data_IF_901512554135
#
_entry.id   IF_901512554135
#
_cell.length_a   1.000
_cell.length_b   1.000
_cell.length_c   1.000
_cell.angle_alpha   90.00
_cell.angle_beta   90.00
_cell.angle_gamma   90.00
#
_symmetry.space_group_name_H-M   'P 1'
#
loop_
_entity.id
_entity.type
_entity.pdbx_description
1 polymer ?
#
# COMPACT_ATOMS: atom_id res chain seq x y z
N UNK A 1 4.24 -34.18 -27.14
CA UNK A 1 3.59 -33.94 -28.63
C UNK A 1 2.27 -33.74 -27.01
N UNK A 2 2.74 -32.95 -26.01
CA UNK A 2 2.95 -31.79 -25.81
C UNK A 2 1.81 -30.63 -26.83
N UNK A 3 0.82 -30.16 -25.87
CA UNK A 3 0.15 -28.85 -25.82
C UNK A 3 -1.42 -28.94 -25.96
N UNK A 4 -2.19 -29.44 -25.13
CA UNK A 4 -3.35 -28.39 -24.94
C UNK A 4 -3.59 -27.77 -23.85
N UNK A 5 -2.89 -25.97 -23.59
CA UNK A 5 -3.07 -25.33 -22.82
C UNK A 5 -4.62 -24.48 -22.78
N UNK A 6 -5.34 -25.80 -21.97
CA UNK A 6 -6.75 -24.71 -21.55
C UNK A 6 -6.79 -23.78 -20.59
N UNK A 7 -7.02 -22.53 -21.10
CA UNK A 7 -6.79 -21.60 -20.36
C UNK A 7 -8.08 -21.48 -19.31
N UNK A 8 -7.57 -21.80 -18.19
CA UNK A 8 -8.46 -21.29 -17.45
C UNK A 8 -8.82 -20.20 -16.94
N UNK A 9 -10.38 -20.32 -17.23
CA UNK A 9 -11.07 -18.79 -16.82
C UNK A 9 -10.64 -18.57 -15.55
N UNK A 10 -9.84 -17.85 -15.51
CA UNK A 10 -9.68 -17.23 -13.96
C UNK A 10 -10.70 -16.65 -14.21
N UNK A 11 -11.77 -16.58 -12.91
CA UNK A 11 -12.60 -15.23 -12.11
C UNK A 11 -11.94 -13.97 -12.29
N UNK A 12 -12.12 -13.15 -12.34
CA UNK A 12 -11.43 -11.45 -12.60
C UNK A 12 -10.87 -11.24 -10.89
N UNK A 13 -9.33 -10.98 -11.11
CA UNK A 13 -9.29 -11.03 -9.83
C UNK A 13 -9.88 -9.40 -9.35
N UNK A 14 -10.10 -9.01 -8.46
CA UNK A 14 -10.77 -7.82 -7.85
C UNK A 14 -9.66 -6.20 -8.21
N UNK A 15 -8.19 -7.07 -8.03
CA UNK A 15 -7.55 -5.87 -7.60
C UNK A 15 -6.70 -5.41 -8.90
N UNK A 16 -7.35 -6.03 -10.17
CA UNK A 16 -6.73 -5.18 -11.12
C UNK A 16 -7.73 -4.48 -11.88
N UNK A 17 -7.23 -3.27 -12.97
CA UNK A 17 -8.12 -2.68 -13.74
C UNK A 17 -8.57 -3.32 -14.61
N UNK A 18 -9.88 -3.01 -14.92
CA UNK A 18 -10.48 -4.00 -16.43
C UNK A 18 -10.88 -2.85 -17.42
N UNK A 19 -10.78 -3.17 -18.76
CA UNK A 19 -11.63 -2.57 -19.78
C UNK A 19 -12.51 -3.38 -20.00
N UNK A 20 -13.81 -2.77 -20.38
CA UNK A 20 -15.05 -3.26 -21.16
C UNK A 20 -14.92 -3.42 -22.79
N UNK A 21 -14.81 -5.19 -23.06
CA UNK A 21 -14.99 -5.20 -24.25
C UNK A 21 -16.02 -6.05 -24.67
N UNK A 22 -16.91 -5.63 -25.40
CA UNK A 22 -18.47 -5.97 -26.19
C UNK A 22 -18.98 -6.22 -24.59
N UNK A 23 -19.32 -7.47 -24.13
CA UNK A 23 -20.19 -7.67 -23.13
C UNK A 23 -19.60 -8.56 -21.71
N UNK A 24 -17.71 -8.25 -22.06
CA UNK A 24 -16.63 -9.19 -21.43
C UNK A 24 -15.87 -8.10 -20.64
N UNK A 25 -15.54 -8.06 -19.26
CA UNK A 25 -14.14 -7.96 -18.85
C UNK A 25 -12.98 -8.11 -19.13
N UNK A 26 -12.35 -7.49 -19.27
CA UNK A 26 -10.70 -8.11 -19.92
C UNK A 26 -9.81 -7.37 -18.95
N UNK A 27 -8.56 -7.42 -17.96
CA UNK A 27 -7.50 -6.98 -17.55
C UNK A 27 -6.99 -5.98 -18.49
N UNK A 28 -6.74 -4.46 -17.93
CA UNK A 28 -6.55 -3.46 -19.06
C UNK A 28 -5.14 -4.12 -19.69
N UNK A 29 -4.39 -4.39 -18.90
CA UNK A 29 -2.65 -4.55 -19.57
C UNK A 29 -2.36 -5.23 -20.55
N UNK A 30 -4.14 -6.37 -20.65
CA UNK A 30 -4.01 -7.28 -21.89
C UNK A 30 -4.36 -6.89 -22.70
N UNK A 31 -5.28 -5.74 -23.03
CA UNK A 31 -5.79 -5.43 -24.07
C UNK A 31 -5.49 -3.77 -24.02
N UNK A 32 -4.23 -3.40 -23.24
CA UNK A 32 -3.37 -1.46 -23.88
C UNK A 32 -2.74 -1.88 -24.96
N UNK A 33 -1.83 -2.70 -24.98
CA UNK A 33 -1.29 -3.04 -26.44
C UNK A 33 -2.01 -3.38 -27.94
N UNK A 34 -3.41 -3.44 -27.59
CA UNK A 34 -4.18 -3.46 -28.99
C UNK A 34 -4.55 -2.22 -29.04
N UNK A 35 -5.29 -1.43 -27.79
CA UNK A 35 -5.83 0.18 -27.65
C UNK A 35 -5.03 0.66 -28.39
N UNK A 36 -3.65 0.94 -27.60
CA UNK A 36 -2.58 1.45 -28.39
C UNK A 36 -2.35 1.57 -30.02
N UNK A 37 -2.31 0.08 -30.65
CA UNK A 37 -2.60 0.27 -31.57
C UNK A 37 -3.32 0.07 -32.61
N UNK A 38 -4.38 0.19 -31.66
CA UNK A 38 -5.56 0.88 -32.78
C UNK A 38 -5.78 2.42 -33.01
N UNK A 39 -5.07 2.94 -31.71
CA UNK A 39 -5.16 4.29 -32.19
C UNK A 39 -4.48 4.68 -33.36
N UNK A 40 -3.14 4.15 -32.99
CA UNK A 40 -1.53 4.44 -33.79
C UNK A 40 -1.66 4.35 -35.32
N UNK A 41 -2.66 3.12 -35.97
CA UNK A 41 -3.31 2.88 -37.34
C UNK A 41 -4.87 4.23 -37.43
N UNK A 42 -5.40 3.91 -36.93
CA UNK A 42 -6.54 4.63 -37.15
C UNK A 42 -5.74 6.69 -36.81
N UNK A 43 -4.46 6.73 -36.34
CA UNK A 43 -4.18 8.18 -36.79
C UNK A 43 -3.15 8.31 -38.09
N UNK A 44 -2.45 7.28 -38.54
CA UNK A 44 -2.01 6.66 -39.79
C UNK A 44 -3.30 6.69 -40.95
N UNK A 45 -4.22 5.94 -41.01
CA UNK A 45 -5.16 6.01 -42.03
C UNK A 45 -6.17 7.93 -41.99
N UNK A 46 -5.75 8.24 -40.50
CA UNK A 46 -6.61 9.57 -40.87
C UNK A 46 -5.43 10.64 -41.22
N UNK A 47 -4.29 10.70 -41.37
CA UNK A 47 -3.42 11.49 -41.87
C UNK A 47 -2.84 10.74 -43.57
N UNK A 48 -3.55 9.89 -43.59
CA UNK A 48 -3.55 9.13 -45.15
C UNK A 48 -4.92 9.85 -46.06
N UNK A 49 -5.96 9.42 -45.00
CA UNK A 49 -6.99 10.13 -45.97
C UNK A 49 -7.03 11.86 -46.15
N UNK A 50 -6.27 12.37 -45.00
CA UNK A 50 -5.74 13.95 -45.63
C UNK A 50 -5.00 14.60 -46.70
N UNK A 51 -3.51 13.68 -46.72
CA UNK A 51 -2.92 13.63 -48.08
C UNK A 51 -3.10 13.50 -48.85
N UNK A 52 -3.55 12.10 -49.47
CA UNK A 52 -4.61 11.66 -50.42
C UNK A 52 -5.61 11.50 -50.54
N UNK A 53 -6.86 12.48 -50.63
CA UNK A 53 -8.19 12.34 -50.71
C UNK A 53 -8.72 11.54 -52.21
N UNK A 54 -7.39 11.62 -53.03
CA UNK A 54 -8.36 10.92 -54.51
C UNK A 54 -8.05 9.55 -54.19
N UNK A 55 -7.17 9.12 -53.53
CA UNK A 55 -6.54 7.57 -52.92
C UNK A 55 -7.61 7.14 -52.23
N UNK A 56 -7.84 8.07 -51.03
CA UNK A 56 -9.12 7.27 -49.98
C UNK A 56 -10.38 6.69 -50.48
N UNK A 57 -10.69 5.28 -49.84
CA UNK A 57 -11.85 5.22 -50.71
C UNK A 57 -12.65 5.19 -49.36
N UNK A 58 -14.14 5.24 -49.69
CA UNK A 58 -15.40 5.27 -48.75
C UNK A 58 -15.06 4.37 -47.29
N UNK A 59 -14.41 3.42 -48.12
CA UNK A 59 -13.92 2.53 -46.02
C UNK A 59 -13.17 3.62 -45.77
N UNK A 60 -12.26 3.93 -46.12
CA UNK A 60 -11.39 4.09 -44.93
C UNK A 60 -11.62 5.55 -44.26
N UNK A 61 -12.35 6.12 -45.06
CA UNK A 61 -13.15 7.49 -44.54
C UNK A 61 -14.02 7.14 -43.44
N UNK A 62 -14.47 6.19 -43.86
CA UNK A 62 -16.01 5.28 -42.97
C UNK A 62 -15.41 4.92 -41.47
N UNK A 63 -14.52 4.17 -41.69
CA UNK A 63 -13.14 3.92 -40.40
C UNK A 63 -12.96 4.36 -39.50
N UNK A 64 -12.49 5.93 -39.85
CA UNK A 64 -11.76 6.59 -38.74
C UNK A 64 -12.49 7.00 -37.88
N UNK A 65 -14.02 7.65 -37.89
CA UNK A 65 -15.19 8.34 -37.09
C UNK A 65 -15.17 6.95 -36.16
N UNK A 66 -15.58 5.96 -37.03
CA UNK A 66 -16.06 4.86 -36.07
C UNK A 66 -14.97 3.91 -35.00
N UNK A 67 -14.00 4.12 -35.53
CA UNK A 67 -12.98 3.28 -34.69
C UNK A 67 -12.45 4.69 -33.15
N UNK A 68 -12.81 6.20 -33.51
CA UNK A 68 -12.34 6.82 -32.85
C UNK A 68 -13.95 6.78 -31.71
N UNK A 69 -15.15 6.63 -32.37
CA UNK A 69 -15.97 6.01 -31.49
C UNK A 69 -15.61 5.23 -30.59
N UNK A 70 -15.55 3.96 -31.16
CA UNK A 70 -15.36 3.07 -30.18
C UNK A 70 -14.27 2.91 -28.99
N UNK A 71 -12.88 3.58 -29.19
CA UNK A 71 -12.07 4.31 -28.83
C UNK A 71 -13.07 5.38 -27.35
N UNK A 72 -13.03 5.89 -27.54
CA UNK A 72 -13.90 6.84 -26.78
C UNK A 72 -15.15 6.26 -25.88
N UNK A 73 -15.50 5.17 -26.72
CA UNK A 73 -17.03 4.51 -26.01
C UNK A 73 -16.27 3.66 -24.69
N UNK A 74 -15.01 3.36 -24.58
CA UNK A 74 -14.08 2.10 -23.30
C UNK A 74 -14.66 2.84 -22.05
N UNK A 75 -15.22 1.53 -21.72
CA UNK A 75 -15.69 1.65 -20.09
C UNK A 75 -14.54 1.14 -19.78
N UNK A 76 -13.76 2.02 -18.67
CA UNK A 76 -12.40 1.79 -17.56
C UNK A 76 -13.52 1.43 -16.52
N UNK A 77 -13.00 0.01 -15.87
CA UNK A 77 -13.41 -0.71 -14.23
C UNK A 77 -12.23 -0.42 -13.51
N UNK A 78 -12.07 1.03 -12.63
CA UNK A 78 -11.27 0.86 -11.96
C UNK A 78 -11.06 0.09 -10.74
N UNK A 79 -10.34 -0.88 -10.47
CA UNK A 79 -10.61 -1.27 -9.31
C UNK A 79 -11.25 0.07 -7.83
N UNK A 80 -11.98 -0.67 -7.30
CA UNK A 80 -12.18 0.48 -6.14
C UNK A 80 -10.65 0.29 -5.36
N UNK A 81 -10.50 1.44 -4.94
CA UNK A 81 -8.86 1.43 -4.74
C UNK A 81 -10.06 1.12 -2.66
N UNK A 82 -8.62 -0.22 -2.37
CA UNK A 82 -8.66 -0.96 -1.36
C UNK A 82 -9.50 0.16 -0.18
N UNK A 83 -10.26 0.67 0.23
CA UNK A 83 -11.40 1.26 1.80
C UNK A 83 -10.04 1.71 1.83
N UNK A 84 -9.80 3.29 2.56
CA UNK A 84 -9.13 3.92 3.15
C UNK A 84 -9.00 3.19 4.68
N UNK A 85 -7.44 3.00 4.53
CA UNK A 85 -6.96 2.16 5.42
C UNK A 85 -7.60 2.37 6.24
N UNK A 86 -8.36 1.70 7.37
CA UNK A 86 -8.60 2.15 8.59
C UNK A 86 -7.42 2.91 9.29
N UNK A 87 -7.06 4.24 10.02
CA UNK A 87 -6.25 4.80 10.25
C UNK A 87 -5.24 4.19 11.29
N UNK A 88 -4.29 3.34 10.78
CA UNK A 88 -3.66 2.26 11.05
C UNK A 88 -2.91 2.77 12.20
N UNK A 89 -2.21 4.46 11.72
CA UNK A 89 -1.52 4.74 12.85
C UNK A 89 -2.45 5.35 14.17
N UNK A 90 -4.11 5.70 13.86
CA UNK A 90 -4.40 5.70 14.87
C UNK A 90 -5.00 5.11 16.00
N UNK A 91 -5.42 3.25 14.94
CA UNK A 91 -5.75 2.52 15.70
C UNK A 91 -4.42 1.67 16.53
N UNK A 92 -2.80 1.74 16.00
CA UNK A 92 -1.63 1.48 16.41
C UNK A 92 -1.13 2.57 17.85
N UNK A 93 -1.43 3.51 17.82
CA UNK A 93 -1.50 4.73 19.01
C UNK A 93 -2.60 4.46 19.91
N UNK A 94 -3.49 3.66 19.91
CA UNK A 94 -4.51 3.35 20.57
C UNK A 94 -4.50 2.00 21.28
N UNK A 95 -4.10 1.09 20.55
CA UNK A 95 -3.57 0.09 21.31
C UNK A 95 -2.18 0.41 22.17
N UNK A 96 -0.88 1.12 21.51
CA UNK A 96 0.03 1.74 22.83
C UNK A 96 -0.43 2.47 23.78
N UNK A 97 -1.40 2.71 23.96
CA UNK A 97 -1.84 3.42 25.41
C UNK A 97 -2.18 2.06 26.31
N UNK A 98 -2.42 0.73 25.78
CA UNK A 98 -2.54 -0.18 26.84
C UNK A 98 -1.95 -1.38 26.94
N UNK A 99 -1.19 -0.87 25.98
CA UNK A 99 0.23 -2.50 25.84
C UNK A 99 1.57 -2.12 25.11
N UNK A 100 2.33 -3.20 25.95
CA UNK A 100 3.53 -3.17 25.05
C UNK A 100 4.03 -2.78 23.75
N UNK A 101 4.99 -2.32 23.10
CA UNK A 101 5.43 -2.10 21.58
C UNK A 101 5.06 -3.46 21.23
N UNK A 102 6.02 -4.64 21.64
CA UNK A 102 5.81 -5.63 21.24
C UNK A 102 4.41 -6.41 21.49
N UNK A 103 3.67 -6.20 22.50
CA UNK A 103 2.56 -6.52 21.87
C UNK A 103 1.67 -6.10 21.29
N UNK A 104 1.70 -4.94 20.69
CA UNK A 104 1.16 -4.05 19.71
C UNK A 104 1.63 -5.05 18.26
N UNK A 105 2.59 -5.50 18.12
CA UNK A 105 3.16 -5.89 16.89
C UNK A 105 2.87 -7.56 16.64
N UNK A 106 2.64 -8.60 17.93
CA UNK A 106 1.81 -9.30 18.07
C UNK A 106 0.24 -9.39 17.61
N UNK A 107 0.15 -8.23 18.19
CA UNK A 107 -1.74 -8.19 17.76
C UNK A 107 -1.70 -7.67 16.37
N UNK A 108 -0.84 -7.02 15.65
CA UNK A 108 -1.10 -6.17 14.61
C UNK A 108 -1.17 -7.45 13.42
N UNK A 109 -0.02 -8.37 13.40
CA UNK A 109 0.42 -9.44 13.11
C UNK A 109 -1.05 -10.53 12.91
N UNK A 110 -1.96 -10.76 14.44
CA UNK A 110 -2.23 -11.94 14.93
C UNK A 110 -4.11 -11.12 13.91
N UNK A 111 -4.19 -9.65 13.98
CA UNK A 111 -5.46 -9.62 14.07
C UNK A 111 -5.99 -9.02 12.72
N UNK A 112 -5.02 -7.82 11.84
CA UNK A 112 -4.69 -7.53 10.86
C UNK A 112 -3.93 -7.89 9.65
N UNK A 113 -2.90 -9.19 10.02
CA UNK A 113 -1.80 -9.74 8.95
C UNK A 113 -0.98 -8.79 8.96
N UNK A 114 -0.58 -7.69 9.80
CA UNK A 114 0.38 -7.02 9.00
C UNK A 114 1.70 -7.60 10.08
N UNK A 115 2.66 -7.37 9.35
CA UNK A 115 3.84 -7.77 10.33
C UNK A 115 4.87 -6.53 10.01
N UNK A 116 4.74 -5.53 11.35
CA UNK A 116 5.82 -4.48 11.58
C UNK A 116 6.81 -4.91 12.30
N UNK A 117 8.09 -3.98 12.05
CA UNK A 117 9.22 -3.71 12.95
C UNK A 117 9.21 -2.96 14.44
N UNK A 118 9.49 -2.76 14.91
CA UNK A 118 9.80 -1.65 16.11
C UNK A 118 9.98 -0.35 15.23
N UNK A 119 11.16 -0.26 14.39
CA UNK A 119 11.47 0.98 13.80
C UNK A 119 10.14 1.72 12.38
N UNK A 120 9.47 0.52 12.27
CA UNK A 120 8.26 0.72 11.44
C UNK A 120 7.49 1.15 11.97
N UNK A 121 7.08 0.82 13.39
CA UNK A 121 5.95 1.48 14.37
C UNK A 121 6.14 2.29 15.10
N UNK A 122 8.01 2.79 15.07
CA UNK A 122 8.12 4.08 15.77
C UNK A 122 7.97 5.69 14.83
N UNK A 123 8.60 4.48 13.06
CA UNK A 123 7.82 5.52 12.18
C UNK A 123 6.44 6.11 12.13
N UNK A 124 5.75 5.25 12.33
CA UNK A 124 4.31 5.49 12.01
C UNK A 124 3.63 6.11 12.77
N UNK A 125 3.75 5.92 14.57
CA UNK A 125 3.24 6.77 15.59
C UNK A 125 3.75 7.60 15.88
N UNK A 126 5.24 7.57 15.54
CA UNK A 126 6.29 8.46 16.11
C UNK A 126 6.67 8.01 17.29
N UNK A 127 7.84 8.72 17.75
CA UNK A 127 8.83 8.65 18.69
C UNK A 127 8.37 8.90 19.81
N UNK A 128 7.53 10.17 19.87
CA UNK A 128 6.85 10.21 21.17
C UNK A 128 5.98 9.19 21.53
N UNK A 129 4.91 9.04 20.52
CA UNK A 129 3.62 7.83 21.01
C UNK A 129 4.59 6.65 21.96
N UNK A 130 5.58 5.98 21.00
CA UNK A 130 6.63 5.26 21.63
C UNK A 130 7.32 5.48 22.91
N UNK A 131 7.73 6.52 23.10
CA UNK A 131 8.30 6.73 24.69
C UNK A 131 7.32 6.75 25.64
N UNK A 132 5.64 7.31 25.22
CA UNK A 132 5.20 7.63 26.28
C UNK A 132 5.01 6.21 26.96
N UNK A 133 4.47 5.12 25.65
CA UNK A 133 4.34 3.05 26.14
C UNK A 133 5.68 3.23 26.88
N UNK A 134 6.66 3.27 26.96
CA UNK A 134 7.89 2.61 27.19
C UNK A 134 7.87 3.12 29.25
N UNK A 135 7.09 4.84 29.23
CA UNK A 135 7.47 5.76 30.34
C UNK A 135 6.58 4.91 31.28
N UNK A 136 4.84 4.21 30.90
CA UNK A 136 4.31 3.72 31.27
C UNK A 136 4.65 2.35 32.13
N UNK A 137 5.31 1.17 31.40
CA UNK A 137 6.27 0.19 31.79
C UNK A 137 7.62 0.72 32.90
N UNK A 138 8.43 1.83 32.19
CA UNK A 138 9.20 2.31 32.93
C UNK A 138 8.90 2.65 34.78
N UNK A 139 7.74 3.24 34.74
CA UNK A 139 7.24 3.56 36.14
C UNK A 139 6.57 2.10 36.90
N UNK A 140 5.75 1.43 36.03
CA UNK A 140 5.39 -0.17 36.92
C UNK A 140 7.21 -1.07 37.47
N UNK A 141 7.94 -0.64 36.43
CA UNK A 141 9.35 -0.75 36.84
C UNK A 141 9.92 -0.56 37.72
N UNK A 142 9.87 0.83 38.08
CA UNK A 142 10.01 1.58 39.18
C UNK A 142 9.30 1.29 40.60
N UNK A 143 7.65 0.88 40.14
CA UNK A 143 7.11 0.83 41.43
C UNK A 143 7.68 -0.50 41.81
N UNK A 144 8.31 -1.69 41.18
CA UNK A 144 8.70 -3.03 41.45
C UNK A 144 9.96 -3.02 41.59
N UNK A 145 10.46 -1.38 42.04
CA UNK A 145 12.10 -1.73 42.46
C UNK A 145 13.43 -1.76 41.95
N UNK A 146 12.89 -2.35 40.12
CA UNK A 146 13.91 -2.44 39.33
C UNK A 146 14.64 -0.47 39.00
N UNK A 147 15.64 -0.74 39.28
CA UNK A 147 16.42 0.67 39.01
C UNK A 147 16.29 0.77 37.22
N UNK A 148 16.42 2.29 37.16
CA UNK A 148 16.79 2.61 35.96
C UNK A 148 17.71 2.23 34.80
N UNK A 149 18.76 1.48 35.71
CA UNK A 149 19.83 1.11 35.53
C UNK A 149 19.26 -0.50 34.49
N UNK A 150 18.74 -0.90 35.56
CA UNK A 150 18.23 -2.33 35.04
C UNK A 150 17.62 -2.23 34.06
N UNK A 151 16.37 -1.68 33.88
CA UNK A 151 15.17 -1.60 33.32
C UNK A 151 16.44 -0.70 31.53
N UNK A 152 17.50 -0.05 31.59
CA UNK A 152 18.10 0.20 30.23
C UNK A 152 18.69 -1.20 29.67
N UNK A 153 19.00 -2.24 30.93
CA UNK A 153 19.47 -3.47 30.31
C UNK A 153 18.43 -4.43 30.02
N UNK A 154 17.27 -4.42 30.51
CA UNK A 154 16.61 -5.74 30.10
C UNK A 154 15.97 -4.75 28.15
N UNK A 155 15.66 -3.42 28.65
CA UNK A 155 15.32 -2.73 26.84
C UNK A 155 16.81 -3.31 26.18
N UNK A 156 17.69 -3.19 26.10
CA UNK A 156 18.99 -3.46 25.15
C UNK A 156 18.43 -5.08 24.92
N UNK A 157 18.44 -5.89 25.88
CA UNK A 157 18.60 -7.39 25.63
C UNK A 157 16.78 -7.31 24.92
N UNK A 158 15.84 -7.03 24.87
CA UNK A 158 14.90 -6.91 24.13
C UNK A 158 14.71 -6.10 22.64
N UNK A 159 16.59 -5.27 22.53
CA UNK A 159 16.62 -4.92 21.16
C UNK A 159 15.74 -3.65 20.53
N UNK A 160 15.07 -2.83 22.21
CA UNK A 160 14.52 -1.60 21.74
C UNK A 160 15.14 -0.89 21.13
N UNK A 161 14.60 -0.05 20.45
CA UNK A 161 15.05 1.32 19.79
C UNK A 161 15.60 2.56 20.87
N UNK A 162 16.29 2.30 20.91
CA UNK A 162 16.75 4.10 22.33
C UNK A 162 16.68 5.33 21.14
N UNK A 163 16.18 6.38 21.96
CA UNK A 163 16.36 7.67 21.81
C UNK A 163 17.15 8.45 21.06
N UNK A 164 17.40 8.73 19.69
CA UNK A 164 18.65 9.25 19.47
C UNK A 164 19.92 8.29 19.32
N UNK A 165 19.09 6.74 18.89
CA UNK A 165 20.25 5.69 18.47
C UNK A 165 20.94 5.06 19.43
N UNK A 166 21.78 4.31 19.47
CA UNK A 166 22.40 3.30 20.28
C UNK A 166 21.85 2.67 21.44
N UNK A 167 22.52 2.15 22.39
CA UNK A 167 22.03 1.58 23.52
C UNK A 167 21.28 2.44 24.50
N UNK A 168 20.22 1.99 25.22
CA UNK A 168 19.80 1.73 26.33
C UNK A 168 20.88 2.56 27.24
N UNK A 169 20.59 3.85 28.26
CA UNK A 169 21.07 3.99 29.28
C UNK A 169 20.75 4.63 30.33
N UNK A 170 20.76 4.78 32.05
CA UNK A 170 20.47 5.03 32.93
C UNK A 170 20.13 6.43 33.29
N UNK A 171 20.31 7.55 32.14
CA UNK A 171 20.28 8.65 31.50
C UNK A 171 19.38 8.90 30.46
N UNK A 172 18.99 7.77 30.10
CA UNK A 172 17.71 7.90 28.78
C UNK A 172 16.59 7.20 29.55
N UNK A 173 16.54 6.48 30.22
CA UNK A 173 15.60 5.84 31.20
C UNK A 173 15.37 7.07 32.24
N UNK A 174 16.01 7.46 32.98
CA UNK A 174 15.39 9.08 33.52
C UNK A 174 14.78 10.17 33.16
N UNK A 175 15.37 10.03 31.69
CA UNK A 175 15.03 11.08 30.80
C UNK A 175 13.20 10.51 30.44
N UNK A 176 12.72 9.05 30.46
CA UNK A 176 11.82 8.92 29.43
C UNK A 176 10.68 9.01 30.91
N UNK A 177 11.48 8.77 31.84
CA UNK A 177 10.27 8.89 32.93
C UNK A 177 10.34 10.24 33.65
N UNK A 178 10.84 11.31 32.95
CA UNK A 178 10.12 12.76 33.38
C UNK A 178 9.73 13.45 32.42
N UNK A 179 9.35 12.03 31.41
CA UNK A 179 8.26 12.65 30.10
C UNK A 179 7.19 13.34 30.81
N UNK A 180 6.04 13.96 30.27
CA UNK A 180 4.88 14.74 30.87
C UNK A 180 4.16 13.32 30.59
N UNK A 181 3.28 13.46 31.43
CA UNK A 181 1.77 12.53 31.40
C UNK A 181 0.85 12.94 30.60
N UNK A 182 0.27 13.21 29.57
CA UNK A 182 -0.71 13.54 28.51
C UNK A 182 -2.39 12.50 29.05
#
# INVERSE_FOLDING_TARGET
>A
MSDANTDAVTAPSEDEPHIRMGDEWIPAHQVWARLETASAVTDAIDRFNERFPHLSSDVTQEVVPLVRQRLRDIELRMPKRRQETPDLAGIVAGLLEQMSPEEVLETLEAEQGVALNLNELIVMVGERAYMVALRREAVEYEANKILPEQTADIWNDLKRPAPGGGLWSRRKVEMVLQLPAE
#
